data_IF_639476594251
#
_entry.id   IF_639476594251
#
_cell.length_a   1.000
_cell.length_b   1.000
_cell.length_c   1.000
_cell.angle_alpha   90.00
_cell.angle_beta   90.00
_cell.angle_gamma   90.00
#
_symmetry.space_group_name_H-M   'P 1'
#
loop_
_entity.id
_entity.type
_entity.pdbx_description
1 polymer ?
#
# COMPACT_ATOMS: atom_id res chain seq x y z
N UNK A 1 -22.19 -19.14 45.99
CA UNK A 1 -21.04 -18.30 45.89
C UNK A 1 -20.40 -18.69 44.37
N UNK A 2 -21.48 -18.47 43.59
CA UNK A 2 -21.86 -16.91 43.04
C UNK A 2 -21.02 -15.82 42.77
N UNK A 3 -20.84 -15.89 41.73
CA UNK A 3 -20.06 -14.58 40.97
C UNK A 3 -19.04 -14.20 40.53
N UNK A 4 -18.41 -13.91 39.33
CA UNK A 4 -17.52 -13.25 39.23
C UNK A 4 -17.49 -13.87 37.57
N UNK A 5 -18.16 -13.78 37.04
CA UNK A 5 -18.61 -13.59 35.07
C UNK A 5 -18.85 -11.89 35.13
N UNK A 6 -18.15 -11.40 33.86
CA UNK A 6 -18.72 -10.12 33.33
C UNK A 6 -17.84 -8.92 34.11
N UNK A 7 -17.10 -8.24 33.82
CA UNK A 7 -17.05 -6.75 33.19
C UNK A 7 -15.69 -6.48 32.26
N UNK A 8 -15.70 -6.12 30.74
CA UNK A 8 -15.60 -5.63 29.95
C UNK A 8 -13.78 -4.89 30.35
N UNK A 9 -13.62 -5.61 28.55
CA UNK A 9 -13.73 -5.39 27.35
C UNK A 9 -12.30 -4.83 26.47
N UNK A 10 -12.23 -4.41 25.50
CA UNK A 10 -11.08 -4.29 24.09
C UNK A 10 -10.07 -3.23 24.40
N UNK A 11 -9.92 -2.63 25.97
CA UNK A 11 -9.48 -1.49 26.18
C UNK A 11 -7.67 -1.86 26.17
N UNK A 12 -7.62 -2.57 26.77
CA UNK A 12 -6.11 -2.66 27.18
C UNK A 12 -5.31 -3.44 25.96
N UNK A 13 -5.42 -3.61 24.67
CA UNK A 13 -4.94 -3.44 23.50
C UNK A 13 -4.78 -2.17 22.94
N UNK A 14 -5.36 -1.71 23.06
CA UNK A 14 -5.31 0.12 22.26
C UNK A 14 -4.50 1.16 23.19
N UNK A 15 -4.11 0.62 24.39
CA UNK A 15 -3.36 1.08 24.84
C UNK A 15 -1.63 1.20 24.82
N UNK A 16 -1.35 0.21 23.85
CA UNK A 16 0.21 0.10 23.01
C UNK A 16 0.72 0.65 21.94
N UNK A 17 -0.49 0.84 21.12
CA UNK A 17 -0.38 1.30 19.81
C UNK A 17 -1.03 3.43 20.05
N UNK A 18 -0.52 3.71 20.88
CA UNK A 18 -1.14 5.27 20.94
C UNK A 18 1.10 6.10 21.07
N UNK A 19 1.59 5.06 20.56
CA UNK A 19 2.60 5.60 19.93
C UNK A 19 2.18 6.66 18.80
N UNK A 20 1.70 7.54 19.21
CA UNK A 20 0.95 8.39 18.27
C UNK A 20 1.64 8.43 17.01
N UNK A 21 1.42 8.83 15.95
CA UNK A 21 2.23 9.40 14.55
C UNK A 21 2.62 10.55 15.01
N UNK A 22 2.60 11.34 15.76
CA UNK A 22 2.78 12.13 16.57
C UNK A 22 3.70 12.55 17.19
N UNK A 23 4.49 11.43 18.05
CA UNK A 23 5.47 11.13 18.72
C UNK A 23 6.33 11.07 17.27
N UNK A 24 6.37 10.31 16.94
CA UNK A 24 7.11 9.79 15.33
C UNK A 24 7.44 11.26 14.92
N UNK A 25 6.45 12.29 14.61
CA UNK A 25 6.61 13.36 13.85
C UNK A 25 7.67 14.68 14.69
N UNK A 26 7.28 14.49 16.15
CA UNK A 26 7.86 15.10 16.85
C UNK A 26 9.57 15.00 16.67
N UNK A 27 9.64 13.11 16.96
CA UNK A 27 11.39 12.84 17.10
C UNK A 27 12.07 13.27 15.30
N UNK A 28 11.19 13.51 14.48
CA UNK A 28 11.01 13.69 13.12
C UNK A 28 12.13 15.35 12.81
N UNK A 29 11.04 15.65 13.34
CA UNK A 29 10.93 17.24 13.09
C UNK A 29 12.08 17.80 13.99
N UNK A 30 12.44 17.12 15.25
CA UNK A 30 13.69 17.28 16.36
C UNK A 30 14.48 16.86 15.78
N UNK A 31 14.69 15.47 14.91
CA UNK A 31 16.40 15.47 14.22
C UNK A 31 16.18 16.33 13.19
N UNK A 32 15.12 16.81 12.41
CA UNK A 32 15.59 17.66 11.32
C UNK A 32 16.07 18.95 12.01
N UNK A 33 16.08 19.31 13.24
CA UNK A 33 16.29 20.95 13.88
C UNK A 33 17.49 20.42 14.25
N UNK A 34 18.26 19.34 14.75
CA UNK A 34 19.32 19.13 15.41
C UNK A 34 20.39 19.18 13.99
N UNK A 35 19.67 18.47 12.79
CA UNK A 35 20.71 18.88 11.33
C UNK A 35 20.60 20.04 10.75
N UNK A 36 19.61 20.73 11.04
CA UNK A 36 19.61 22.12 10.75
C UNK A 36 20.49 23.12 11.73
N UNK A 37 20.90 22.67 12.97
CA UNK A 37 21.63 23.70 14.07
C UNK A 37 22.93 22.91 13.55
N UNK A 38 23.07 22.02 13.57
CA UNK A 38 23.88 21.01 13.27
C UNK A 38 25.02 21.78 11.81
N UNK A 39 24.19 21.90 10.64
CA UNK A 39 24.83 22.47 9.60
C UNK A 39 25.20 24.15 9.82
N UNK A 40 24.08 24.89 10.28
CA UNK A 40 24.29 25.96 10.60
C UNK A 40 25.61 26.79 11.50
N UNK A 41 25.97 25.62 12.34
CA UNK A 41 27.28 25.68 13.20
C UNK A 41 28.36 25.42 12.29
N UNK A 42 28.34 24.48 11.61
CA UNK A 42 29.26 24.31 10.76
C UNK A 42 29.05 25.35 9.46
N UNK A 43 28.20 26.02 9.19
CA UNK A 43 28.43 27.43 7.89
C UNK A 43 29.14 28.51 8.44
N UNK A 44 28.99 28.86 10.21
CA UNK A 44 29.43 29.85 10.55
C UNK A 44 30.95 30.11 10.22
N UNK A 45 31.40 28.87 10.10
CA UNK A 45 33.64 28.83 9.81
C UNK A 45 33.72 29.27 8.15
N UNK A 46 32.62 28.84 7.22
CA UNK A 46 33.44 28.68 5.62
C UNK A 46 32.70 29.87 5.21
N UNK A 47 34.00 30.22 4.18
CA UNK A 47 33.89 31.49 3.05
C UNK A 47 31.85 31.29 2.34
N UNK A 48 31.16 32.35 3.01
CA UNK A 48 29.75 32.79 2.21
C UNK A 48 29.73 32.50 0.88
N UNK A 49 30.71 32.87 -0.08
CA UNK A 49 30.50 32.47 -0.95
C UNK A 49 31.04 31.11 -1.92
N UNK A 50 31.59 30.84 -1.11
CA UNK A 50 31.89 28.90 -1.83
C UNK A 50 30.65 28.62 -1.11
N UNK A 51 30.12 28.44 -0.06
CA UNK A 51 28.97 28.09 0.53
C UNK A 51 27.57 28.38 -0.66
N UNK A 52 26.94 29.60 -1.00
CA UNK A 52 26.38 30.14 -1.94
C UNK A 52 26.71 29.09 -3.42
N UNK A 53 27.98 28.51 -3.93
CA UNK A 53 28.10 28.53 -4.84
C UNK A 53 27.90 26.57 -5.03
N UNK A 54 28.48 26.38 -3.78
CA UNK A 54 27.58 25.08 -3.31
C UNK A 54 26.25 24.92 -3.59
N UNK A 55 25.55 26.07 -2.78
CA UNK A 55 24.05 25.55 -2.50
C UNK A 55 23.68 25.99 -4.09
N UNK A 56 24.08 27.18 -4.86
CA UNK A 56 23.35 26.80 -6.50
C UNK A 56 23.85 25.67 -7.03
N UNK A 57 24.71 25.34 -7.35
CA UNK A 57 25.46 23.69 -7.66
C UNK A 57 24.36 22.72 -7.22
N UNK A 58 24.06 22.41 -6.01
CA UNK A 58 23.48 21.80 -5.54
C UNK A 58 21.98 21.90 -6.11
N UNK A 59 21.36 23.10 -6.20
CA UNK A 59 20.35 23.31 -6.89
C UNK A 59 19.71 23.03 -8.25
N UNK A 60 21.04 23.23 -8.53
CA UNK A 60 21.08 23.10 -10.21
C UNK A 60 21.08 21.26 -10.83
N UNK A 61 21.82 20.90 -9.70
CA UNK A 61 21.94 19.27 -9.92
C UNK A 61 20.59 18.74 -9.85
N UNK A 62 19.96 19.41 -8.67
CA UNK A 62 18.28 19.04 -8.42
C UNK A 62 17.34 19.48 -9.32
N UNK A 63 17.47 20.69 -9.75
CA UNK A 63 16.33 20.82 -11.16
C UNK A 63 16.94 20.11 -12.23
N UNK A 64 18.37 19.13 -12.66
CA UNK A 64 18.37 18.57 -13.47
C UNK A 64 17.97 17.32 -13.53
N UNK A 65 17.73 16.68 -11.74
CA UNK A 65 17.20 15.40 -11.37
C UNK A 65 15.84 15.59 -11.53
N UNK A 66 15.25 16.11 -11.18
CA UNK A 66 13.75 17.32 -11.21
C UNK A 66 13.32 16.82 -13.27
N UNK A 67 14.33 17.18 -13.97
CA UNK A 67 13.67 16.95 -14.94
C UNK A 67 14.14 15.64 -15.73
N UNK A 68 14.78 15.03 -15.16
CA UNK A 68 15.35 14.02 -15.58
C UNK A 68 14.12 13.09 -15.09
N UNK A 69 13.67 12.78 -13.69
CA UNK A 69 12.76 12.13 -13.53
C UNK A 69 11.32 12.63 -14.06
N UNK A 70 11.21 13.39 -14.44
CA UNK A 70 10.14 14.01 -15.30
C UNK A 70 9.93 13.57 -16.06
N UNK A 71 11.28 13.35 -17.18
CA UNK A 71 11.12 12.48 -18.54
C UNK A 71 10.86 11.02 -18.33
N UNK A 72 11.03 10.41 -17.13
CA UNK A 72 11.44 9.16 -16.62
C UNK A 72 9.51 8.72 -16.52
N UNK A 73 8.87 9.99 -15.61
CA UNK A 73 7.57 9.96 -15.54
C UNK A 73 7.01 9.65 -16.50
N UNK A 74 6.85 10.67 -17.80
CA UNK A 74 6.44 10.89 -18.67
C UNK A 74 6.89 9.62 -20.08
N UNK A 75 7.45 9.11 -19.68
CA UNK A 75 8.04 7.93 -20.47
C UNK A 75 7.12 6.76 -20.02
N UNK A 76 7.02 6.70 -18.50
CA UNK A 76 6.37 5.86 -17.81
C UNK A 76 5.16 5.54 -17.76
N UNK A 77 4.30 7.04 -18.09
CA UNK A 77 2.89 7.55 -18.50
C UNK A 77 2.54 6.65 -19.83
N UNK A 78 3.54 7.32 -20.88
CA UNK A 78 3.67 6.74 -22.29
C UNK A 78 3.31 5.40 -22.27
N UNK A 79 4.52 4.79 -21.67
CA UNK A 79 4.21 2.80 -21.63
C UNK A 79 2.78 2.33 -20.81
N UNK A 80 2.44 2.84 -19.65
CA UNK A 80 1.00 2.82 -19.57
C UNK A 80 0.28 3.21 -19.79
N UNK A 81 -0.09 4.10 -21.11
CA UNK A 81 -0.68 4.36 -22.12
C UNK A 81 -0.76 3.57 -22.91
N UNK A 82 0.47 2.98 -23.33
CA UNK A 82 0.13 1.76 -24.59
C UNK A 82 -0.12 0.32 -24.06
N UNK A 83 0.46 -0.09 -22.97
CA UNK A 83 0.27 -1.21 -22.62
C UNK A 83 -1.49 -0.94 -21.63
N UNK A 84 -2.27 -0.28 -21.93
CA UNK A 84 -3.67 0.36 -21.64
C UNK A 84 -4.34 0.04 -23.05
N UNK A 85 -3.94 0.98 -24.29
CA UNK A 85 -4.27 0.52 -25.39
C UNK A 85 -4.01 -1.00 -26.00
N UNK A 86 -3.11 -1.67 -25.86
CA UNK A 86 -2.48 -2.90 -26.36
C UNK A 86 -3.54 -3.99 -25.10
N UNK A 87 -3.95 -3.26 -24.02
CA UNK A 87 -4.33 -4.19 -23.17
C UNK A 87 -6.18 -4.50 -23.89
N UNK A 88 -6.74 -2.91 -23.78
CA UNK A 88 -8.15 -2.53 -24.81
C UNK A 88 -7.83 -3.28 -25.83
N UNK A 89 -7.08 -3.53 -27.00
CA UNK A 89 -6.99 -4.42 -27.83
C UNK A 89 -7.01 -5.62 -28.29
N UNK A 90 -6.12 -5.90 -27.18
CA UNK A 90 -6.30 -7.77 -26.76
C UNK A 90 -7.45 -8.26 -26.24
N UNK A 91 -8.55 -7.44 -24.97
CA UNK A 91 -9.39 -7.59 -24.56
C UNK A 91 -10.21 -7.73 -25.96
N UNK A 92 -9.96 -6.44 -27.22
CA UNK A 92 -11.40 -6.85 -28.47
C UNK A 92 -11.03 -7.29 -29.02
N UNK A 93 -9.88 -7.96 -28.91
CA UNK A 93 -9.23 -9.38 -29.83
C UNK A 93 -10.25 -10.42 -29.07
N UNK A 94 -9.92 -10.34 -28.02
CA UNK A 94 -10.40 -11.35 -27.06
C UNK A 94 -11.98 -11.49 -27.33
N UNK A 95 -12.65 -10.61 -27.45
CA UNK A 95 -13.81 -10.71 -27.26
C UNK A 95 -14.50 -10.75 -29.09
N UNK A 96 -13.65 -10.36 -29.56
CA UNK A 96 -14.13 -10.60 -31.35
C UNK A 96 -13.51 -12.49 -31.35
N UNK A 97 -13.17 -12.43 -30.81
CA UNK A 97 -12.47 -14.18 -30.30
C UNK A 97 -13.51 -14.86 -30.26
N UNK A 98 -14.22 -14.39 -28.76
CA UNK A 98 -14.99 -14.72 -28.22
C UNK A 98 -16.73 -14.79 -29.11
N UNK A 99 -16.48 -13.61 -29.15
CA UNK A 99 -18.15 -13.55 -30.60
C UNK A 99 -17.95 -14.35 -31.20
N UNK A 100 -17.00 -14.48 -32.03
CA UNK A 100 -16.42 -15.63 -33.40
C UNK A 100 -16.31 -16.37 -32.69
N UNK A 101 -15.86 -17.24 -31.29
CA UNK A 101 -15.91 -18.29 -30.98
C UNK A 101 -17.64 -19.03 -30.37
N UNK A 102 -18.46 -17.91 -29.68
CA UNK A 102 -20.12 -17.65 -30.00
C UNK A 102 -20.41 -18.49 -30.99
N UNK A 103 -20.31 -17.44 -31.87
CA UNK A 103 -20.79 -17.66 -33.28
C UNK A 103 -20.43 -18.74 -34.09
N UNK A 104 -18.94 -19.58 -33.83
CA UNK A 104 -18.76 -21.04 -34.25
C UNK A 104 -18.84 -22.05 -32.81
N UNK A 105 -19.65 -21.30 -31.85
CA UNK A 105 -19.99 -22.24 -31.05
C UNK A 105 -21.51 -22.51 -30.99
N UNK A 106 -22.51 -21.73 -31.57
CA UNK A 106 -23.42 -22.26 -32.08
C UNK A 106 -23.31 -23.16 -32.80
N UNK A 107 -22.08 -23.34 -33.60
CA UNK A 107 -21.89 -24.75 -34.30
C UNK A 107 -20.93 -25.45 -33.64
N UNK A 108 -20.15 -25.83 -32.62
CA UNK A 108 -19.48 -26.63 -31.74
C UNK A 108 -18.52 -26.02 -30.39
N UNK A 109 -18.82 -26.06 -29.59
CA UNK A 109 -17.33 -26.49 -28.60
C UNK A 109 -17.15 -26.05 -27.13
N UNK A 110 -18.28 -25.68 -26.27
CA UNK A 110 -18.39 -25.20 -25.11
C UNK A 110 -19.70 -25.81 -23.88
N UNK A 111 -20.90 -25.88 -24.81
CA UNK A 111 -21.66 -26.58 -24.16
C UNK A 111 -21.79 -28.10 -24.57
N UNK A 112 -20.85 -28.31 -25.69
CA UNK A 112 -20.48 -29.36 -26.40
C UNK A 112 -19.77 -30.60 -25.63
N UNK A 113 -19.72 -30.67 -24.95
CA UNK A 113 -18.87 -31.62 -24.21
C UNK A 113 -19.63 -32.59 -23.50
N UNK A 114 -20.11 -30.92 -22.49
CA UNK A 114 -21.09 -31.64 -21.19
C UNK A 114 -23.03 -32.47 -22.17
N UNK A 115 -23.23 -31.37 -22.98
CA UNK A 115 -24.48 -32.01 -23.73
C UNK A 115 -24.49 -33.55 -24.79
N UNK A 116 -23.04 -33.36 -25.04
CA UNK A 116 -22.48 -34.59 -25.49
C UNK A 116 -22.65 -35.52 -24.74
N UNK A 117 -21.69 -35.25 -23.65
CA UNK A 117 -21.98 -36.66 -22.55
C UNK A 117 -23.37 -36.97 -22.26
N UNK A 118 -24.14 -35.89 -22.14
CA UNK A 118 -25.20 -35.76 -21.85
C UNK A 118 -26.29 -36.50 -22.62
N UNK A 119 -25.91 -36.39 -23.58
CA UNK A 119 -26.53 -37.09 -24.78
C UNK A 119 -26.32 -38.18 -25.40
N UNK A 120 -24.64 -38.87 -24.74
CA UNK A 120 -24.46 -39.86 -25.26
C UNK A 120 -24.74 -40.77 -23.49
N UNK A 121 -24.75 -40.32 -22.47
CA UNK A 121 -25.53 -40.72 -21.53
C UNK A 121 -27.05 -41.33 -21.56
N UNK A 122 -27.38 -40.29 -21.65
CA UNK A 122 -29.33 -40.53 -22.02
C UNK A 122 -29.44 -41.54 -23.10
N UNK A 123 -28.62 -41.28 -24.71
CA UNK A 123 -28.53 -42.42 -25.19
C UNK A 123 -28.25 -43.83 -24.83
N UNK A 124 -27.53 -43.87 -24.01
CA UNK A 124 -26.95 -45.65 -23.49
C UNK A 124 -28.29 -45.37 -22.54
N UNK A 125 -28.37 -44.99 -21.71
CA UNK A 125 -29.44 -45.11 -20.87
C UNK A 125 -31.17 -45.89 -21.78
N UNK A 126 -31.08 -45.20 -22.80
CA UNK A 126 -32.36 -45.35 -23.65
C UNK A 126 -32.10 -46.93 -24.24
N UNK A 127 -30.68 -47.15 -24.71
CA UNK A 127 -30.34 -48.27 -25.39
C UNK A 127 -30.60 -49.25 -24.49
N UNK A 128 -30.28 -49.25 -22.98
CA UNK A 128 -30.05 -50.25 -22.17
C UNK A 128 -31.78 -50.80 -21.90
N UNK A 129 -32.42 -49.75 -21.74
CA UNK A 129 -34.46 -49.78 -21.85
C UNK A 129 -34.26 -50.38 -22.96
N UNK A 130 -34.08 -50.29 -24.16
CA UNK A 130 -34.18 -51.27 -25.41
C UNK A 130 -33.89 -52.63 -25.31
N UNK A 131 -32.72 -53.15 -24.83
CA UNK A 131 -32.18 -54.23 -24.65
C UNK A 131 -33.15 -55.03 -23.48
N UNK A 132 -33.23 -54.42 -22.49
CA UNK A 132 -33.84 -55.13 -21.73
C UNK A 132 -35.15 -55.34 -22.12
N UNK A 133 -36.02 -54.57 -22.26
CA UNK A 133 -37.32 -54.48 -23.63
C UNK A 133 -37.34 -55.86 -24.16
N UNK A 134 -36.40 -55.70 -25.22
CA UNK A 134 -35.77 -56.68 -26.04
C UNK A 134 -36.19 -58.64 -25.51
N UNK A 135 -35.01 -58.23 -24.42
CA UNK A 135 -34.76 -59.30 -23.57
C UNK A 135 -36.11 -59.87 -22.92
N UNK A 136 -36.84 -59.49 -22.56
CA UNK A 136 -38.09 -59.47 -21.67
C UNK A 136 -39.21 -60.28 -22.61
N UNK A 137 -39.14 -59.47 -24.09
CA UNK A 137 -39.69 -59.70 -25.77
C UNK A 137 -39.51 -61.29 -26.05
N UNK A 138 -38.00 -61.90 -25.52
CA UNK A 138 -37.57 -63.46 -26.35
C UNK A 138 -38.50 -64.02 -24.98
N UNK A 139 -37.61 -63.65 -23.73
CA UNK A 139 -38.29 -64.85 -22.92
C UNK A 139 -39.91 -64.66 -22.77
N UNK A 140 -40.60 -64.22 -23.52
CA UNK A 140 -42.42 -64.41 -23.58
C UNK A 140 -42.53 -65.42 -24.64
N UNK A 141 -41.84 -64.96 -25.81
CA UNK A 141 -41.70 -65.55 -27.01
C UNK A 141 -41.15 -67.25 -26.92
N UNK A 142 -39.83 -66.93 -25.96
CA UNK A 142 -39.55 -68.87 -26.11
C UNK A 142 -40.77 -69.30 -25.14
N UNK A 143 -41.38 -68.30 -24.15
CA UNK A 143 -42.57 -69.45 -23.28
C UNK A 143 -43.65 -70.07 -24.38
N UNK A 144 -43.89 -68.98 -25.15
CA UNK A 144 -45.17 -69.45 -26.45
C UNK A 144 -44.55 -70.28 -27.74
N UNK A 145 -43.26 -70.13 -27.55
CA UNK A 145 -43.33 -71.38 -28.79
C UNK A 145 -42.99 -72.96 -27.53
N UNK A 146 -42.37 -73.24 -26.79
CA UNK A 146 -42.40 -74.21 -25.86
C UNK A 146 -44.27 -74.68 -25.62
N UNK A 147 -44.77 -73.56 -25.41
CA UNK A 147 -45.67 -74.12 -24.84
C UNK A 147 -47.03 -74.64 -26.36
N UNK A 148 -46.66 -73.80 -27.80
CA UNK A 148 -47.06 -74.12 -28.77
C UNK A 148 -46.49 -75.65 -29.15
N UNK A 149 -45.44 -75.92 -29.11
CA UNK A 149 -44.67 -77.10 -29.30
C UNK A 149 -45.41 -78.22 -28.21
N UNK A 150 -45.53 -77.67 -27.40
CA UNK A 150 -45.99 -79.24 -26.40
C UNK A 150 -47.36 -79.53 -26.35
N UNK A 151 -48.24 -77.82 -27.18
CA UNK A 151 -49.84 -78.62 -27.52
C UNK A 151 -49.80 -79.58 -28.86
N UNK A 152 -48.71 -79.05 -29.89
CA UNK A 152 -48.73 -79.71 -31.18
C UNK A 152 -48.49 -81.39 -30.91
N UNK A 153 -47.20 -81.41 -29.82
CA UNK A 153 -47.13 -82.97 -29.30
C UNK A 153 -48.55 -83.58 -29.02
N UNK A 154 -49.01 -82.96 -28.06
CA UNK A 154 -50.75 -83.49 -27.74
C UNK A 154 -51.58 -84.14 -28.50
N UNK A 155 -51.72 -82.57 -29.53
CA UNK A 155 -52.51 -83.17 -30.65
C UNK A 155 -51.91 -84.20 -31.82
N UNK A 156 -50.70 -84.42 -31.86
CA UNK A 156 -50.35 -84.99 -32.87
C UNK A 156 -50.46 -86.79 -32.23
N UNK A 157 -50.03 -87.17 -30.74
CA UNK A 157 -50.87 -87.92 -30.33
C UNK A 157 -52.18 -88.94 -30.16
N UNK A 158 -52.94 -87.68 -29.80
CA UNK A 158 -54.45 -87.89 -30.20
C UNK A 158 -54.51 -88.26 -31.61
N UNK A 159 -54.04 -87.83 -33.24
CA UNK A 159 -53.95 -88.02 -34.28
C UNK A 159 -53.74 -89.53 -34.36
N UNK A 160 -52.43 -89.85 -34.19
CA UNK A 160 -51.80 -91.11 -33.84
C UNK A 160 -52.88 -92.21 -33.34
N UNK A 161 -53.65 -92.14 -32.33
CA UNK A 161 -54.37 -92.63 -31.84
C UNK A 161 -55.71 -93.09 -32.27
N UNK A 162 -56.36 -92.01 -33.12
CA UNK A 162 -57.83 -91.91 -33.86
C UNK A 162 -57.28 -92.36 -34.97
N UNK A 163 -55.79 -92.40 -35.62
CA UNK A 163 -55.76 -93.06 -36.98
C UNK A 163 -55.37 -94.55 -36.88
N UNK A 164 -55.06 -95.09 -35.65
CA UNK A 164 -54.77 -96.23 -35.55
C UNK A 164 -56.35 -96.77 -35.04
N UNK A 165 -57.22 -96.30 -34.90
CA UNK A 165 -58.72 -96.78 -33.88
C UNK A 165 -59.34 -96.36 -35.63
N UNK A 166 -59.32 -96.02 -36.44
CA UNK A 166 -59.65 -95.88 -37.71
C UNK A 166 -59.13 -96.98 -38.58
N UNK A 167 -57.92 -97.24 -38.27
CA UNK A 167 -57.33 -98.34 -39.13
C UNK A 167 -57.97 -99.98 -38.37
N UNK A 168 -58.20 -99.89 -36.98
CA UNK A 168 -58.44 -101.16 -36.69
C UNK A 168 -60.18 -101.36 -37.09
N UNK A 169 -60.71 -100.33 -36.98
CA UNK A 169 -62.51 -100.32 -37.83
C UNK A 169 -62.06 -100.45 -39.29
N UNK A 170 -61.26 -100.18 -39.79
CA UNK A 170 -61.36 -100.06 -41.40
C UNK A 170 -60.67 -101.64 -41.52
N UNK A 171 -60.26 -102.59 -40.88
CA UNK A 171 -60.25 -104.25 -40.69
C UNK A 171 -61.07 -104.79 -40.07
N UNK A 172 -61.98 -104.73 -38.92
CA UNK A 172 -62.92 -105.08 -38.79
C UNK A 172 -64.22 -105.04 -39.48
N UNK A 173 -64.54 -105.89 -40.92
CA UNK A 173 -65.35 -105.67 -41.80
C UNK A 173 -66.80 -106.00 -41.15
N UNK A 174 -67.32 -104.83 -40.47
CA UNK A 174 -68.37 -104.64 -39.66
C UNK A 174 -69.70 -104.04 -40.83
N UNK A 175 -70.38 -104.84 -41.81
CA UNK A 175 -71.47 -104.30 -42.62
C UNK A 175 -73.32 -103.75 -41.51
N UNK A 176 -72.47 -102.78 -40.70
CA UNK A 176 -73.72 -101.86 -39.83
C UNK A 176 -73.22 -100.57 -40.49
N UNK A 177 -74.49 -100.00 -40.85
CA UNK A 177 -74.96 -98.32 -40.88
C UNK A 177 -74.30 -97.34 -39.89
N UNK A 178 -74.55 -97.70 -38.84
CA UNK A 178 -73.29 -97.61 -37.33
C UNK A 178 -72.46 -97.20 -37.78
N UNK A 179 -71.10 -98.14 -38.26
CA UNK A 179 -70.19 -98.80 -38.23
C UNK A 179 -69.84 -97.27 -39.19
N UNK A 180 -70.21 -96.97 -40.54
CA UNK A 180 -70.13 -95.96 -41.63
C UNK A 180 -70.17 -94.64 -40.68
N UNK A 181 -71.27 -94.02 -40.09
CA UNK A 181 -70.74 -93.09 -39.34
C UNK A 181 -69.98 -93.13 -38.31
N UNK A 182 -69.60 -93.84 -37.68
CA UNK A 182 -68.84 -93.96 -36.79
C UNK A 182 -67.41 -93.69 -37.28
N UNK A 183 -67.17 -94.07 -38.85
CA UNK A 183 -66.00 -94.02 -39.52
C UNK A 183 -65.69 -92.63 -39.99
N UNK A 184 -66.93 -91.97 -40.55
CA UNK A 184 -67.03 -90.93 -40.69
C UNK A 184 -66.38 -89.45 -39.80
N UNK A 185 -67.50 -90.08 -38.66
CA UNK A 185 -67.00 -89.21 -37.66
C UNK A 185 -65.56 -88.94 -37.59
N UNK A 186 -64.89 -90.40 -37.46
CA UNK A 186 -63.27 -89.99 -37.13
C UNK A 186 -62.20 -89.77 -37.93
N UNK A 187 -62.62 -89.88 -39.52
CA UNK A 187 -62.15 -89.23 -40.48
C UNK A 187 -62.47 -87.34 -40.29
N UNK A 188 -63.70 -86.87 -40.29
CA UNK A 188 -63.73 -85.73 -39.52
C UNK A 188 -62.85 -84.92 -38.69
N UNK A 189 -62.67 -86.34 -37.68
CA UNK A 189 -61.82 -85.93 -36.60
C UNK A 189 -60.32 -85.92 -36.77
N UNK A 190 -59.69 -86.55 -37.82
CA UNK A 190 -58.43 -87.04 -37.72
C UNK A 190 -58.60 -85.45 -38.21
N UNK A 191 -59.14 -85.04 -39.48
CA UNK A 191 -59.13 -83.67 -40.38
C UNK A 191 -58.93 -82.75 -39.57
N UNK A 192 -59.88 -82.47 -38.97
CA UNK A 192 -59.53 -81.46 -37.68
C UNK A 192 -58.55 -81.13 -37.13
N UNK A 193 -58.21 -82.55 -36.50
CA UNK A 193 -56.63 -82.53 -35.57
C UNK A 193 -55.55 -81.98 -36.35
N UNK A 194 -55.93 -82.64 -37.88
CA UNK A 194 -54.82 -82.34 -38.71
C UNK A 194 -54.45 -80.89 -38.95
N UNK A 195 -55.46 -80.02 -39.15
CA UNK A 195 -56.02 -78.79 -39.54
C UNK A 195 -55.17 -77.71 -38.66
N UNK A 196 -55.49 -78.70 -36.97
CA UNK A 196 -54.93 -77.34 -35.89
C UNK A 196 -53.42 -77.56 -35.51
N UNK A 197 -52.90 -78.75 -36.16
CA UNK A 197 -51.58 -79.22 -36.10
C UNK A 197 -50.90 -78.00 -36.83
N UNK A 198 -51.68 -77.97 -38.30
CA UNK A 198 -50.65 -77.44 -39.01
C UNK A 198 -50.98 -75.83 -38.82
N UNK A 199 -52.43 -75.27 -37.99
CA UNK A 199 -51.81 -74.10 -37.60
C UNK A 199 -51.30 -73.47 -36.54
N UNK A 200 -51.41 -74.20 -35.80
CA UNK A 200 -49.98 -74.36 -34.53
C UNK A 200 -48.51 -74.29 -35.35
N UNK A 201 -48.19 -74.74 -36.00
CA UNK A 201 -47.01 -75.30 -36.85
C UNK A 201 -46.92 -74.24 -37.28
N UNK A 202 -47.78 -73.50 -37.82
CA UNK A 202 -47.37 -72.01 -38.43
C UNK A 202 -47.48 -71.11 -37.66
N UNK A 203 -48.20 -70.70 -36.61
CA UNK A 203 -47.66 -69.94 -34.99
C UNK A 203 -46.51 -70.00 -34.46
N UNK A 204 -46.29 -71.46 -34.44
CA UNK A 204 -44.99 -71.64 -33.69
C UNK A 204 -43.75 -70.90 -35.10
N UNK A 205 -44.12 -70.79 -35.93
CA UNK A 205 -42.76 -70.60 -37.04
C UNK A 205 -42.69 -69.39 -37.17
N UNK A 206 -44.01 -68.53 -37.11
CA UNK A 206 -44.54 -67.24 -36.60
C UNK A 206 -43.55 -66.65 -35.77
N UNK A 207 -43.94 -67.41 -34.30
CA UNK A 207 -43.12 -66.74 -33.53
C UNK A 207 -41.67 -66.95 -33.15
N UNK A 208 -41.19 -68.26 -33.91
CA UNK A 208 -39.76 -67.70 -34.19
C UNK A 208 -38.93 -67.19 -35.17
N UNK A 209 -39.84 -66.75 -35.97
CA UNK A 209 -39.28 -65.66 -37.11
C UNK A 209 -39.42 -64.36 -36.30
N UNK A 210 -40.34 -64.24 -35.29
CA UNK A 210 -40.19 -62.74 -34.51
C UNK A 210 -39.31 -62.77 -33.23
N UNK A 211 -38.69 -64.51 -33.01
CA UNK A 211 -37.59 -64.22 -31.96
C UNK A 211 -36.03 -63.87 -32.69
N UNK A 212 -36.05 -63.97 -33.49
CA UNK A 212 -35.08 -64.43 -34.39
C UNK A 212 -34.14 -62.99 -35.14
N UNK A 213 -35.36 -61.80 -35.12
CA UNK A 213 -35.79 -60.33 -35.38
C UNK A 213 -35.29 -59.77 -34.18
N UNK A 214 -35.64 -60.09 -32.85
CA UNK A 214 -35.98 -59.43 -31.63
C UNK A 214 -34.34 -59.93 -31.25
N UNK A 215 -34.00 -61.07 -31.26
CA UNK A 215 -32.12 -61.68 -31.00
C UNK A 215 -31.62 -60.46 -31.89
N UNK A 216 -31.80 -60.25 -33.10
CA UNK A 216 -30.72 -59.45 -33.93
C UNK A 216 -30.89 -57.88 -33.53
N UNK A 217 -32.01 -57.02 -32.94
CA UNK A 217 -32.19 -55.97 -32.89
C UNK A 217 -31.33 -55.60 -31.24
N UNK A 218 -31.46 -56.85 -30.66
CA UNK A 218 -30.59 -56.81 -28.77
C UNK A 218 -29.13 -56.42 -29.42
N UNK A 219 -29.01 -57.39 -30.47
CA UNK A 219 -27.44 -57.57 -30.42
C UNK A 219 -26.64 -56.51 -31.11
N UNK A 220 -27.61 -55.63 -32.29
CA UNK A 220 -27.38 -54.59 -32.74
C UNK A 220 -27.31 -53.08 -31.91
N UNK A 221 -28.44 -53.06 -30.58
CA UNK A 221 -28.32 -52.19 -29.68
C UNK A 221 -27.77 -52.64 -28.31
N UNK A 222 -26.83 -53.78 -28.44
CA UNK A 222 -25.79 -53.79 -27.46
C UNK A 222 -24.22 -53.60 -28.23
N UNK A 223 -24.16 -54.22 -29.16
CA UNK A 223 -23.19 -53.39 -30.10
C UNK A 223 -23.10 -51.57 -30.07
N UNK A 224 -24.30 -50.86 -29.98
CA UNK A 224 -24.16 -49.80 -29.92
C UNK A 224 -23.21 -49.16 -28.23
N UNK A 225 -24.51 -49.75 -27.47
CA UNK A 225 -23.49 -49.83 -25.90
C UNK A 225 -22.46 -50.07 -25.85
N UNK A 226 -21.30 -50.41 -26.23
CA UNK A 226 -20.29 -51.62 -26.51
C UNK A 226 -19.56 -49.93 -26.87
N UNK A 227 -19.89 -49.24 -28.18
CA UNK A 227 -18.82 -47.63 -28.73
C UNK A 227 -19.19 -47.24 -27.85
N UNK A 228 -20.21 -46.60 -27.08
CA UNK A 228 -20.76 -45.50 -26.87
C UNK A 228 -20.49 -45.28 -25.13
N UNK A 229 -20.18 -46.24 -24.20
CA UNK A 229 -19.24 -46.64 -22.97
C UNK A 229 -18.09 -46.22 -23.05
N UNK A 230 -16.81 -46.36 -24.02
CA UNK A 230 -15.89 -45.96 -23.78
C UNK A 230 -15.63 -44.72 -24.27
N UNK A 231 -16.65 -43.89 -25.28
CA UNK A 231 -16.97 -42.74 -25.67
C UNK A 231 -17.16 -41.54 -24.15
N UNK A 232 -18.06 -41.90 -23.29
CA UNK A 232 -19.04 -41.65 -22.24
C UNK A 232 -17.47 -41.26 -21.55
N UNK A 233 -16.66 -42.43 -20.87
CA UNK A 233 -15.57 -42.58 -19.96
C UNK A 233 -14.35 -41.37 -20.55
N UNK A 234 -13.96 -41.09 -22.10
CA UNK A 234 -13.03 -40.87 -22.59
C UNK A 234 -13.23 -39.27 -21.82
N UNK A 235 -14.58 -38.64 -22.58
CA UNK A 235 -14.79 -37.30 -22.53
C UNK A 235 -15.33 -36.95 -20.85
N UNK A 236 -15.42 -37.90 -19.88
CA UNK A 236 -15.59 -37.77 -18.15
C UNK A 236 -13.80 -37.55 -18.17
N UNK A 237 -13.44 -38.15 -18.85
CA UNK A 237 -11.71 -38.07 -18.33
C UNK A 237 -11.01 -36.32 -19.15
N UNK A 238 -11.49 -36.26 -20.21
CA UNK A 238 -11.08 -34.80 -20.86
C UNK A 238 -11.77 -33.58 -20.01
N UNK A 239 -12.83 -33.75 -19.91
CA UNK A 239 -13.60 -32.78 -18.88
C UNK A 239 -13.28 -32.80 -17.27
N UNK A 240 -12.79 -33.88 -16.68
CA UNK A 240 -11.53 -34.07 -15.46
C UNK A 240 -10.73 -32.93 -15.46
N UNK A 241 -9.74 -33.42 -16.82
CA UNK A 241 -8.55 -32.76 -17.58
C UNK A 241 -8.89 -31.16 -17.54
N UNK A 242 -9.70 -31.02 -18.58
CA UNK A 242 -10.24 -29.33 -18.51
C UNK A 242 -10.26 -28.60 -17.57
N UNK A 243 -11.02 -28.77 -16.26
CA UNK A 243 -11.33 -29.11 -14.87
C UNK A 243 -9.70 -28.58 -14.22
N UNK A 244 -9.04 -29.41 -14.14
CA UNK A 244 -7.71 -28.88 -13.52
C UNK A 244 -7.05 -27.93 -13.71
N UNK A 245 -6.91 -28.17 -15.01
CA UNK A 245 -6.46 -26.52 -15.72
C UNK A 245 -6.96 -25.39 -15.18
N UNK A 246 -8.12 -25.44 -15.04
CA UNK A 246 -9.20 -24.37 -15.04
C UNK A 246 -8.34 -24.11 -13.53
N UNK A 247 -8.20 -25.03 -12.62
CA UNK A 247 -8.21 -24.67 -10.93
C UNK A 247 -6.66 -23.89 -10.95
N UNK A 248 -5.85 -24.92 -11.66
CA UNK A 248 -4.28 -24.29 -11.82
C UNK A 248 -4.12 -22.73 -12.27
N UNK A 249 -5.12 -22.49 -13.06
CA UNK A 249 -5.05 -20.86 -14.05
C UNK A 249 -5.25 -20.04 -12.78
N UNK A 250 -6.65 -20.31 -12.43
CA UNK A 250 -7.58 -19.58 -11.28
C UNK A 250 -6.35 -19.60 -10.05
N UNK A 251 -5.49 -20.33 -9.64
CA UNK A 251 -4.69 -20.45 -8.60
C UNK A 251 -3.72 -19.72 -9.15
N UNK A 252 -3.11 -19.64 -10.05
CA UNK A 252 -2.33 -18.51 -10.58
C UNK A 252 -2.40 -17.39 -10.61
N UNK A 253 -3.29 -16.86 -11.34
CA UNK A 253 -4.07 -15.52 -11.34
C UNK A 253 -4.01 -15.01 -10.36
N UNK A 254 -4.68 -16.05 -8.69
CA UNK A 254 -4.80 -15.53 -7.69
C UNK A 254 -3.72 -14.83 -7.05
N UNK A 255 -2.61 -15.51 -7.47
CA UNK A 255 -1.28 -15.05 -6.60
C UNK A 255 -0.43 -14.29 -7.65
N UNK A 256 -1.49 -14.04 -8.75
CA UNK A 256 -1.00 -12.46 -9.63
C UNK A 256 -1.21 -11.35 -9.06
N UNK A 257 -2.72 -11.73 -8.68
CA UNK A 257 -3.38 -10.59 -8.31
C UNK A 257 -2.81 -10.08 -6.87
N UNK A 258 -2.69 -10.96 -6.12
CA UNK A 258 -1.91 -10.84 -4.72
C UNK A 258 -0.63 -10.30 -4.78
N UNK A 259 0.17 -10.59 -5.68
CA UNK A 259 1.53 -9.66 -5.79
C UNK A 259 1.45 -8.38 -6.50
N UNK A 260 0.37 -8.17 -7.05
CA UNK A 260 0.40 -6.90 -7.52
C UNK A 260 -0.03 -5.88 -6.97
N UNK A 261 -1.12 -6.58 -5.79
CA UNK A 261 -1.47 -6.07 -4.89
C UNK A 261 -0.62 -5.08 -3.94
N UNK A 262 0.59 -6.32 -3.27
CA UNK A 262 1.66 -6.44 -2.58
C UNK A 262 2.62 -4.71 -3.11
N UNK A 263 2.80 -5.29 -4.40
CA UNK A 263 3.63 -3.78 -5.56
C UNK A 263 2.76 -2.53 -4.82
N UNK A 264 1.71 -2.71 -5.26
CA UNK A 264 0.78 -1.38 -5.16
C UNK A 264 0.86 -0.71 -3.80
N UNK A 265 0.64 -1.21 -2.79
CA UNK A 265 0.79 -0.85 -1.33
C UNK A 265 2.46 -0.34 -1.25
N UNK A 266 3.54 -1.19 -1.33
CA UNK A 266 4.83 -0.60 -1.42
C UNK A 266 5.26 0.62 -2.45
N UNK A 267 5.03 0.50 -3.42
CA UNK A 267 4.53 2.12 -4.01
C UNK A 267 3.65 3.40 -3.20
N UNK A 268 2.84 2.96 -3.10
CA UNK A 268 1.88 3.84 -2.67
C UNK A 268 2.58 4.15 -1.26
N UNK A 269 3.34 3.48 -0.49
CA UNK A 269 4.11 3.86 1.04
C UNK A 269 4.80 4.62 0.44
N UNK A 270 5.77 4.46 -0.25
CA UNK A 270 6.89 4.98 -1.20
C UNK A 270 6.30 6.36 -1.83
N UNK A 271 5.38 6.44 -2.52
CA UNK A 271 5.03 7.70 -2.64
C UNK A 271 4.47 8.43 -1.51
N UNK A 272 4.37 7.94 -0.42
CA UNK A 272 3.59 8.88 0.93
C UNK A 272 5.45 9.44 1.08
N UNK A 273 5.98 8.43 1.56
CA UNK A 273 7.16 9.50 2.19
C UNK A 273 7.70 10.70 1.15
N UNK A 274 7.44 10.53 -0.14
CA UNK A 274 8.49 11.02 -1.29
C UNK A 274 7.60 12.31 -1.36
N UNK A 275 6.23 12.53 -0.75
CA UNK A 275 5.41 13.85 -0.43
C UNK A 275 5.57 14.61 0.94
N UNK A 276 6.00 13.45 2.01
CA UNK A 276 6.69 14.08 3.00
C UNK A 276 8.00 14.65 3.15
N UNK A 277 8.99 14.19 2.16
CA UNK A 277 9.95 14.99 1.61
C UNK A 277 10.08 15.97 1.13
N UNK A 278 9.07 16.39 0.39
CA UNK A 278 8.75 17.16 -0.59
C UNK A 278 8.43 18.46 0.06
N UNK A 279 7.15 18.25 1.60
CA UNK A 279 6.91 19.08 2.77
C UNK A 279 7.90 19.83 3.23
N UNK A 280 9.33 19.06 3.94
CA UNK A 280 10.09 19.17 4.55
C UNK A 280 10.87 20.04 3.66
N UNK A 281 10.96 19.79 2.60
CA UNK A 281 11.89 21.03 1.39
C UNK A 281 11.39 22.02 0.96
N UNK A 282 10.01 22.69 1.28
CA UNK A 282 9.09 23.62 0.96
C UNK A 282 9.70 24.79 2.25
N UNK A 283 9.71 23.65 3.26
CA UNK A 283 9.69 24.38 4.72
C UNK A 283 11.16 24.65 4.80
N UNK A 284 11.52 24.11 4.61
CA UNK A 284 13.59 24.45 4.20
C UNK A 284 13.90 26.05 3.39
N UNK A 285 12.84 25.59 2.53
CA UNK A 285 13.37 27.01 1.32
C UNK A 285 12.45 28.13 2.03
N UNK A 286 11.70 27.98 2.73
CA UNK A 286 10.65 29.62 3.17
C UNK A 286 11.79 29.61 4.58
N UNK A 287 12.40 28.76 5.63
CA UNK A 287 13.04 28.77 6.53
C UNK A 287 14.25 29.87 5.77
N UNK A 288 14.71 29.46 4.67
CA UNK A 288 16.18 29.95 3.93
C UNK A 288 15.68 31.52 3.83
N UNK A 289 14.43 31.71 2.92
CA UNK A 289 14.01 33.10 2.65
C UNK A 289 13.84 33.68 3.73
N UNK A 290 13.37 33.50 4.99
CA UNK A 290 13.54 34.50 5.96
C UNK A 290 14.98 35.28 6.71
N UNK A 291 15.55 33.85 6.69
CA UNK A 291 16.86 34.19 7.21
C UNK A 291 17.67 35.01 6.41
N UNK A 292 17.41 34.60 4.89
CA UNK A 292 18.80 35.40 4.19
C UNK A 292 17.92 37.38 4.03
N UNK A 293 16.16 37.33 4.73
CA UNK A 293 15.67 38.52 4.53
C UNK A 293 16.11 39.07 6.20
N UNK A 294 16.57 38.32 6.85
CA UNK A 294 17.03 38.94 8.58
C UNK A 294 18.76 39.43 8.22
N UNK A 295 19.13 38.36 8.00
CA UNK A 295 20.76 38.59 7.12
C UNK A 295 20.96 40.19 6.85
N UNK A 296 20.06 40.33 5.87
CA UNK A 296 20.30 41.69 4.93
C UNK A 296 19.22 43.02 6.01
N UNK A 297 19.06 42.74 6.55
CA UNK A 297 18.52 43.56 7.52
C UNK A 297 19.48 44.11 8.73
N UNK A 298 19.84 42.72 9.24
CA UNK A 298 21.36 43.07 10.22
C UNK A 298 22.30 43.20 9.77
N UNK A 299 22.65 43.25 7.87
CA UNK A 299 23.69 43.91 7.32
C UNK A 299 23.55 45.54 7.42
N UNK A 300 21.94 45.94 6.86
CA UNK A 300 21.37 47.57 6.42
C UNK A 300 21.66 48.20 8.34
N UNK A 301 21.71 47.47 9.39
CA UNK A 301 21.62 47.82 10.80
C UNK A 301 22.82 48.19 10.91
N UNK A 302 23.89 46.97 10.83
CA UNK A 302 25.41 47.36 11.36
C UNK A 302 26.00 48.70 10.46
N UNK A 303 25.34 48.59 9.28
CA UNK A 303 25.97 50.10 8.41
C UNK A 303 25.73 50.98 8.85
N UNK A 304 24.58 51.06 9.60
CA UNK A 304 24.15 52.19 9.63
C UNK A 304 25.07 52.81 11.17
N UNK A 305 24.90 51.57 12.40
CA UNK A 305 25.32 51.92 13.44
C UNK A 305 27.03 52.28 13.54
N UNK A 306 27.54 51.85 12.15
CA UNK A 306 28.90 52.30 11.66
C UNK A 306 29.23 53.65 11.31
N UNK A 307 28.30 54.17 10.92
CA UNK A 307 28.00 55.42 10.28
C UNK A 307 27.88 56.34 11.46
N UNK A 308 27.12 55.90 12.37
CA UNK A 308 26.77 56.21 13.46
C UNK A 308 28.55 56.25 14.40
N UNK A 309 29.13 55.51 14.63
CA UNK A 309 29.83 55.57 15.35
C UNK A 309 31.11 56.02 14.72
N UNK A 310 30.98 56.59 13.18
CA UNK A 310 32.01 57.59 12.55
C UNK A 310 32.00 58.80 13.14
N UNK A 311 30.15 59.38 13.18
CA UNK A 311 30.05 61.04 13.25
C UNK A 311 30.31 60.63 14.51
N UNK A 312 30.42 60.11 15.61
CA UNK A 312 30.30 60.44 16.79
C UNK A 312 31.72 60.70 17.32
N UNK A 313 32.80 59.93 16.44
CA UNK A 313 34.05 59.60 16.55
C UNK A 313 34.86 61.29 16.19
N UNK A 314 34.31 61.41 15.07
CA UNK A 314 34.56 63.42 14.50
C UNK A 314 33.83 63.80 15.38
N UNK A 315 33.05 63.90 16.45
CA UNK A 315 32.52 64.56 17.06
C UNK A 315 33.42 64.70 18.33
N UNK A 316 33.94 63.62 18.71
CA UNK A 316 34.77 63.36 20.13
C UNK A 316 35.85 64.25 19.44
N UNK A 317 36.77 64.07 18.38
CA UNK A 317 37.76 64.24 17.83
C UNK A 317 37.84 65.88 17.95
N UNK A 318 36.27 66.57 17.53
CA UNK A 318 36.24 67.58 17.28
C UNK A 318 36.35 68.35 18.67
N UNK A 319 35.39 68.01 19.42
CA UNK A 319 35.67 68.18 21.31
C UNK A 319 36.81 68.05 21.74
N UNK A 320 38.07 67.24 21.21
CA UNK A 320 39.29 67.10 22.18
C UNK A 320 40.40 68.15 21.71
N UNK A 321 40.33 68.53 20.01
CA UNK A 321 40.06 69.88 19.42
C UNK A 321 40.28 70.92 20.53
N UNK A 322 38.86 71.32 20.63
CA UNK A 322 38.25 73.01 21.77
C UNK A 322 38.93 72.56 22.98
N UNK A 323 38.88 71.25 23.35
CA UNK A 323 39.35 71.49 24.98
C UNK A 323 40.84 71.75 24.87
N UNK A 324 41.85 71.09 23.47
CA UNK A 324 42.88 71.74 23.89
C UNK A 324 43.57 73.00 23.37
N UNK A 325 42.47 73.50 22.77
CA UNK A 325 42.73 75.11 22.51
C UNK A 325 42.40 76.30 23.70
N UNK A 326 41.11 75.67 24.63
CA UNK A 326 41.12 75.77 25.80
C UNK A 326 42.04 75.75 27.05
N UNK A 327 43.12 74.53 26.52
CA UNK A 327 43.84 74.54 27.83
C UNK A 327 44.94 75.88 27.34
N UNK A 328 45.24 75.79 26.08
CA UNK A 328 46.60 76.69 25.21
C UNK A 328 45.86 78.21 25.65
N UNK A 329 44.81 78.68 25.97
CA UNK A 329 43.74 79.71 26.23
C UNK A 329 44.00 80.35 27.44
N UNK A 330 43.59 79.34 28.51
CA UNK A 330 44.00 78.78 30.47
C UNK A 330 45.40 79.24 30.29
N UNK A 331 45.98 78.29 29.59
CA UNK A 331 48.02 78.63 29.70
C UNK A 331 47.95 80.28 29.84
N UNK A 332 47.77 80.39 28.60
CA UNK A 332 47.81 82.07 28.12
C UNK A 332 47.48 83.03 29.22
N UNK A 333 46.07 83.11 29.65
CA UNK A 333 45.89 83.92 30.70
C UNK A 333 46.80 83.58 32.07
N UNK A 334 46.64 82.36 31.98
CA UNK A 334 47.59 82.37 33.20
C UNK A 334 49.07 83.08 33.60
N UNK A 335 49.39 83.00 32.45
CA UNK A 335 51.34 84.35 31.88
C UNK A 335 50.76 85.39 32.05
N UNK A 336 49.89 85.53 31.61
CA UNK A 336 49.67 87.32 31.82
C UNK A 336 48.96 87.88 33.41
N UNK A 337 48.61 86.63 34.15
CA UNK A 337 48.41 86.97 35.06
C UNK A 337 49.56 86.76 36.00
N UNK A 338 50.56 85.77 35.70
CA UNK A 338 51.63 85.65 36.32
C UNK A 338 53.12 87.04 36.24
N UNK A 339 53.03 87.74 34.93
CA UNK A 339 53.04 88.84 34.24
C UNK A 339 52.98 89.99 35.19
N UNK A 340 51.61 89.99 34.67
CA UNK A 340 50.48 90.65 36.32
C UNK A 340 51.40 91.22 37.72
N UNK A 341 51.47 89.84 38.03
CA UNK A 341 51.84 89.38 39.13
C UNK A 341 53.36 90.09 39.32
N UNK A 342 53.59 89.69 38.70
CA UNK A 342 55.34 90.53 38.68
C UNK A 342 55.66 92.03 39.18
N UNK A 343 54.99 92.73 37.65
CA UNK A 343 54.80 93.89 37.48
C UNK A 343 53.98 94.35 39.01
N UNK A 344 53.11 94.27 39.27
CA UNK A 344 52.72 94.38 40.79
C UNK A 344 53.76 94.63 41.92
N UNK A 345 54.53 93.34 41.91
CA UNK A 345 55.65 93.14 42.93
C UNK A 345 56.65 94.28 42.86
N UNK A 346 57.03 94.44 41.44
CA UNK A 346 57.89 95.89 41.31
C UNK A 346 57.46 97.26 41.75
N UNK A 347 56.38 97.17 41.36
CA UNK A 347 55.55 98.49 41.68
C UNK A 347 55.52 98.59 43.09
N UNK A 348 55.33 97.53 43.93
CA UNK A 348 55.72 97.28 45.13
C UNK A 348 57.23 97.84 45.91
N UNK A 349 57.95 97.15 45.13
CA UNK A 349 59.36 97.50 45.31
C UNK A 349 59.44 99.05 45.50
N UNK A 350 59.20 99.12 44.16
CA UNK A 350 59.28 101.05 43.36
C UNK A 350 58.95 101.84 44.49
N UNK A 351 57.43 101.46 44.81
CA UNK A 351 56.68 102.32 45.99
C UNK A 351 57.23 101.97 47.45
N UNK A 352 58.17 100.70 47.65
CA UNK A 352 58.61 100.61 48.73
C UNK A 352 60.42 101.18 49.22
N UNK A 353 60.93 101.41 47.96
CA UNK A 353 61.87 101.87 47.51
C UNK A 353 62.01 103.35 47.86
N UNK A 354 60.96 104.51 47.03
CA UNK A 354 60.36 105.22 47.34
C UNK A 354 59.81 105.91 49.14
N UNK A 355 59.06 104.72 49.27
CA UNK A 355 59.32 105.35 51.06
C UNK A 355 60.07 105.02 51.98
N UNK A 356 61.32 104.22 51.34
CA UNK A 356 62.66 104.23 51.86
C UNK A 356 63.61 105.83 51.88
N UNK A 357 63.07 106.08 50.46
CA UNK A 357 64.11 107.59 50.20
C UNK A 357 63.67 109.03 50.94
N UNK A 358 62.59 108.58 50.83
CA UNK A 358 61.36 109.78 52.22
C UNK A 358 61.55 109.36 53.36
N UNK A 359 62.49 108.45 53.81
CA UNK A 359 62.30 108.27 55.36
C UNK A 359 64.06 108.18 55.30
N UNK A 360 65.36 108.39 54.83
CA UNK A 360 66.66 108.60 54.95
C UNK A 360 67.05 109.92 54.62
N UNK A 361 66.87 110.75 54.68
CA UNK A 361 67.11 112.24 54.43
C UNK A 361 67.38 113.06 55.44
N UNK A 362 66.53 112.86 56.79
CA UNK A 362 66.54 113.99 58.11
C UNK A 362 66.42 112.60 59.20
N UNK A 363 67.53 113.25 59.97
CA UNK A 363 67.55 113.21 61.44
C UNK A 363 67.47 112.14 62.39
N UNK A 364 68.85 111.52 62.86
CA UNK A 364 68.73 111.26 64.26
C UNK A 364 68.56 112.59 65.42
N UNK A 365 68.24 112.66 66.53
CA UNK A 365 68.36 111.75 67.81
C UNK A 365 67.92 111.72 68.70
N UNK A 366 67.78 111.07 69.30
CA UNK A 366 68.31 110.47 70.84
C UNK A 366 66.91 110.98 72.53
N UNK A 367 66.82 110.06 73.32
CA UNK A 367 66.45 110.28 74.51
C UNK A 367 64.97 109.63 74.90
N UNK A 368 65.03 109.16 75.53
CA UNK A 368 64.57 108.20 77.08
C UNK A 368 63.85 109.18 77.50
N UNK A 369 62.50 108.56 78.35
CA UNK A 369 62.21 108.67 79.72
C UNK A 369 60.08 109.47 79.40
N UNK A 370 59.38 108.73 79.00
CA UNK A 370 58.28 107.92 80.24
C UNK A 370 58.66 106.95 81.08
N UNK A 371 58.98 106.33 81.56
CA UNK A 371 59.25 106.30 82.84
C UNK A 371 57.49 105.91 83.32
N UNK A 372 57.56 105.06 84.29
CA UNK A 372 56.41 104.82 85.25
C UNK A 372 54.99 104.78 85.22
N UNK A 373 54.64 103.17 84.83
CA UNK A 373 53.53 102.22 85.85
C UNK A 373 53.40 100.91 85.58
N UNK A 374 54.77 100.45 85.49
CA UNK A 374 54.95 98.91 85.73
C UNK A 374 56.30 98.01 86.89
N UNK A 375 56.42 99.49 87.91
CA UNK A 375 57.11 98.50 88.97
C UNK A 375 55.86 99.26 89.90
N UNK A 376 54.91 97.74 90.35
CA UNK A 376 54.01 97.96 91.38
C UNK A 376 53.78 96.56 91.55
N UNK A 377 54.30 95.27 91.61
CA UNK A 377 54.30 93.50 91.57
C UNK A 377 55.68 93.23 91.44
N UNK A 378 56.44 93.05 91.43
CA UNK A 378 56.49 91.94 92.63
C UNK A 378 57.86 92.17 92.77
N UNK A 379 58.29 93.40 93.68
CA UNK A 379 59.52 93.47 94.85
C UNK A 379 58.63 93.05 96.39
N UNK A 380 57.81 91.66 96.54
CA UNK A 380 57.35 91.28 97.55
C UNK A 380 57.70 89.62 97.77
N UNK A 381 58.96 89.12 97.35
CA UNK A 381 59.54 87.69 98.18
C UNK A 381 60.95 87.94 97.46
N UNK A 382 61.62 88.69 98.15
CA UNK A 382 62.74 89.36 99.83
C UNK A 382 62.91 87.63 99.95
N UNK A 383 64.50 87.59 99.62
CA UNK A 383 65.33 87.39 100.80
C UNK A 383 64.69 86.17 101.94
N UNK A 384 64.43 85.11 101.20
CA UNK A 384 64.95 83.71 102.41
C UNK A 384 65.29 82.69 101.44
N UNK A 385 66.53 83.03 102.21
CA UNK A 385 67.54 81.97 102.08
C UNK A 385 68.87 82.81 100.95
N UNK A 386 70.02 83.21 101.64
CA UNK A 386 70.76 82.48 102.82
C UNK A 386 71.67 81.62 102.31
N UNK A 387 73.04 81.70 102.49
CA UNK A 387 73.84 80.54 102.41
C UNK A 387 73.82 79.44 100.82
N UNK A 388 75.32 79.99 100.26
CA UNK A 388 76.87 79.73 101.25
C UNK A 388 78.01 80.77 100.22
N UNK A 389 78.62 81.53 101.42
CA UNK A 389 78.93 81.49 102.30
C UNK A 389 80.63 80.86 102.29
N UNK A 390 81.74 81.93 101.88
CA UNK A 390 83.04 82.10 101.87
C UNK A 390 83.91 83.14 101.11
#
# INVERSE_FOLDING_TARGET
MADEEMLSGPALQAQKVKDTEEERAFYRDQTAMYDISSMKTAFNGYDRKAVRDYVTKLLEQQTEQEKSAGKVIDELRSQIASLKRDKEESIAKYNKLLLAKLSTNDASGSDGSDADAARFRKESEELQKKVLMLSGQLSVAKTEKTRAQKQIDDLTEQLQELRAENERMATENIDSSTFSDAKQVFQQKIKELSDQIEKLNAQKQSVQDSMQKAEQERDDAQKELEVLRPKCESLKKDLDEANGKLEDIDAKNKEQVDALQQQVQDLTGENKKLREMTEYTEDIKKALVRSTAAEKEASAARSALEGKVRALGMKSDAMEKENEQLRISVGSLQSAIDESRIYNEKIEQELHNLYAAQLGEAAQPEEQQEEKAAETAEQAETEMNEAVGA
#
